data_IF_597443841536
#
_entry.id   IF_597443841536
#
_cell.length_a   1.000
_cell.length_b   1.000
_cell.length_c   1.000
_cell.angle_alpha   90.00
_cell.angle_beta   90.00
_cell.angle_gamma   90.00
#
_symmetry.space_group_name_H-M   'P 1'
#
loop_
_entity.id
_entity.type
_entity.pdbx_description
1 polymer ?
#
# COMPACT_ATOMS: atom_id res chain seq x y z
N UNK A 1 -37.65 48.72 -47.41
CA UNK A 1 -36.35 48.20 -47.84
C UNK A 1 -35.75 48.54 -47.06
N UNK A 2 -34.87 48.28 -46.53
CA UNK A 2 -34.01 48.03 -45.24
C UNK A 2 -32.85 48.71 -44.57
N UNK A 3 -32.66 49.01 -43.68
CA UNK A 3 -32.50 47.91 -42.35
C UNK A 3 -32.24 49.24 -41.27
N UNK A 4 -33.15 48.57 -39.46
CA UNK A 4 -33.62 48.73 -38.46
C UNK A 4 -31.85 48.19 -37.82
N UNK A 5 -31.11 48.50 -36.51
CA UNK A 5 -31.97 48.80 -35.31
C UNK A 5 -30.86 48.85 -34.68
N UNK A 6 -30.84 49.79 -33.20
CA UNK A 6 -30.36 49.57 -31.87
C UNK A 6 -31.26 50.83 -31.05
N UNK A 7 -31.81 50.56 -30.28
CA UNK A 7 -32.55 51.61 -29.07
C UNK A 7 -32.27 51.08 -27.69
N UNK A 8 -31.13 51.57 -26.40
CA UNK A 8 -30.76 51.38 -25.51
C UNK A 8 -31.87 51.44 -24.50
N UNK A 9 -31.14 50.82 -23.55
CA UNK A 9 -32.13 50.81 -22.09
C UNK A 9 -30.65 50.56 -21.14
N UNK A 10 -31.28 51.59 -20.01
CA UNK A 10 -30.06 52.52 -19.28
C UNK A 10 -30.56 51.49 -17.89
N UNK A 11 -30.02 52.34 -16.37
CA UNK A 11 -30.24 52.11 -15.35
C UNK A 11 -29.98 50.55 -14.36
N UNK A 12 -29.55 50.25 -13.39
CA UNK A 12 -28.80 51.05 -11.94
C UNK A 12 -28.29 50.28 -10.97
N UNK A 13 -27.12 50.81 -10.17
CA UNK A 13 -27.16 50.88 -8.53
C UNK A 13 -27.74 49.92 -7.66
N UNK A 14 -27.14 49.26 -6.93
CA UNK A 14 -27.56 49.05 -5.25
C UNK A 14 -26.44 48.56 -4.55
N UNK A 15 -26.09 48.89 -3.59
CA UNK A 15 -25.17 48.72 -2.73
C UNK A 15 -25.70 48.70 -1.21
N UNK A 16 -24.70 48.12 -0.67
CA UNK A 16 -25.00 48.06 1.00
C UNK A 16 -25.48 46.72 1.92
N UNK A 17 -24.37 45.96 2.43
CA UNK A 17 -24.87 45.56 3.84
C UNK A 17 -26.53 44.62 4.58
N UNK A 18 -26.23 43.76 5.15
CA UNK A 18 -26.71 43.54 6.58
C UNK A 18 -26.39 42.25 7.04
N UNK A 19 -25.36 41.94 7.67
CA UNK A 19 -25.38 41.49 9.08
C UNK A 19 -25.67 40.10 9.47
N UNK A 20 -24.42 39.28 9.92
CA UNK A 20 -24.80 38.77 11.70
C UNK A 20 -25.70 37.48 11.71
N UNK A 21 -25.57 35.98 11.62
CA UNK A 21 -25.52 35.47 13.65
C UNK A 21 -24.87 34.67 13.44
N UNK A 22 -23.69 34.12 13.75
CA UNK A 22 -23.73 33.47 15.45
C UNK A 22 -23.44 31.82 15.13
N UNK A 23 -22.63 30.94 15.70
CA UNK A 23 -21.75 30.80 16.23
C UNK A 23 -22.14 28.84 16.75
N UNK A 24 -21.49 28.43 16.75
CA UNK A 24 -19.92 27.58 17.51
C UNK A 24 -19.63 26.07 17.17
N UNK A 25 -17.97 26.06 17.18
CA UNK A 25 -17.58 24.65 18.12
C UNK A 25 -16.07 24.08 17.82
N UNK A 26 -15.59 24.01 18.39
CA UNK A 26 -14.31 24.37 18.74
C UNK A 26 -12.99 23.70 17.87
N UNK A 27 -12.02 24.95 18.36
CA UNK A 27 -10.26 24.80 18.15
C UNK A 27 -9.83 24.57 19.49
N UNK A 28 -9.01 23.09 20.03
CA UNK A 28 -8.18 22.84 20.96
C UNK A 28 -6.82 23.35 20.69
N UNK A 29 -6.14 23.97 21.59
CA UNK A 29 -5.18 24.77 21.92
C UNK A 29 -3.55 23.65 21.40
N UNK A 30 -2.65 24.45 21.47
CA UNK A 30 -1.59 24.21 21.49
C UNK A 30 -0.84 25.42 21.83
N UNK A 31 0.34 25.68 23.41
CA UNK A 31 0.54 26.98 24.11
C UNK A 31 1.68 27.03 23.17
N UNK A 32 1.96 28.82 23.16
CA UNK A 32 3.06 29.26 22.37
C UNK A 32 4.47 29.38 23.46
N UNK A 33 5.48 29.01 23.21
CA UNK A 33 6.70 29.12 23.41
C UNK A 33 7.70 30.48 22.05
N UNK A 34 8.17 31.69 22.78
CA UNK A 34 8.73 32.29 22.05
C UNK A 34 10.07 31.62 21.68
N UNK A 35 10.69 32.11 20.81
CA UNK A 35 12.40 31.77 20.18
C UNK A 35 13.23 32.59 21.30
N UNK A 36 14.23 31.56 21.25
CA UNK A 36 15.51 32.31 22.07
C UNK A 36 16.37 32.04 20.18
N UNK A 37 16.78 33.33 20.15
CA UNK A 37 17.85 33.59 19.17
C UNK A 37 19.40 33.26 19.76
N UNK A 38 19.89 32.34 18.95
CA UNK A 38 21.36 32.55 19.08
C UNK A 38 22.17 31.57 17.51
N UNK A 39 22.83 32.83 17.17
CA UNK A 39 23.69 32.80 16.06
C UNK A 39 24.93 31.84 15.74
N UNK A 40 25.60 31.90 14.91
CA UNK A 40 26.47 31.20 14.49
C UNK A 40 26.77 29.20 14.12
N UNK A 41 26.88 29.01 12.86
CA UNK A 41 27.72 29.37 12.17
C UNK A 41 27.47 28.83 10.95
N UNK A 42 28.32 29.45 9.38
CA UNK A 42 28.25 28.81 8.06
C UNK A 42 29.11 27.56 8.17
N UNK A 43 28.56 26.23 7.48
CA UNK A 43 29.55 25.55 6.99
C UNK A 43 29.04 25.12 5.86
N UNK A 44 30.16 25.64 4.90
CA UNK A 44 30.18 25.26 3.37
C UNK A 44 30.42 23.49 3.08
N UNK A 45 29.18 22.87 2.89
CA UNK A 45 29.58 21.52 2.05
C UNK A 45 30.09 21.27 1.26
N UNK A 46 30.86 21.40 0.48
CA UNK A 46 31.85 20.98 -0.54
C UNK A 46 30.71 20.13 -1.23
N UNK A 47 30.24 20.77 -2.90
CA UNK A 47 29.84 20.18 -3.79
C UNK A 47 31.06 19.38 -4.00
N UNK A 48 30.83 17.91 -4.35
CA UNK A 48 31.47 17.18 -4.62
C UNK A 48 31.26 17.01 -5.92
N UNK A 49 31.90 16.65 -7.10
CA UNK A 49 31.48 16.63 -8.81
C UNK A 49 30.89 15.94 -9.24
N UNK A 50 29.98 16.02 -10.06
CA UNK A 50 29.53 14.86 -10.86
C UNK A 50 30.10 13.28 -11.20
N UNK A 51 31.74 13.89 -11.48
CA UNK A 51 32.63 12.52 -12.44
C UNK A 51 33.19 11.63 -11.23
N UNK A 52 32.78 12.10 -9.64
CA UNK A 52 33.48 10.95 -8.22
C UNK A 52 31.96 10.37 -8.20
N UNK A 53 30.66 10.55 -8.81
CA UNK A 53 29.65 10.05 -8.43
C UNK A 53 29.57 8.42 -9.31
N UNK A 54 30.01 9.02 -10.67
CA UNK A 54 30.01 7.97 -11.68
C UNK A 54 30.70 7.18 -11.54
N UNK A 55 32.07 6.71 -11.01
CA UNK A 55 33.06 5.94 -10.48
C UNK A 55 33.12 5.24 -9.15
N UNK A 56 32.02 5.99 -8.62
CA UNK A 56 31.93 5.30 -7.75
C UNK A 56 30.28 4.28 -7.72
N UNK A 57 29.46 4.78 -8.63
CA UNK A 57 28.64 3.77 -8.82
C UNK A 57 29.16 2.36 -9.98
N UNK A 58 30.46 2.59 -10.27
CA UNK A 58 30.69 1.95 -11.68
C UNK A 58 31.91 0.62 -10.22
N UNK A 59 32.47 1.51 -9.27
CA UNK A 59 33.49 0.50 -8.61
C UNK A 59 33.15 -0.15 -6.98
N UNK A 60 31.38 0.44 -7.13
CA UNK A 60 30.60 -0.34 -6.19
C UNK A 60 29.29 -1.42 -6.26
N UNK A 61 29.45 -1.74 -7.34
CA UNK A 61 29.29 -2.58 -8.54
C UNK A 61 29.95 -4.09 -8.60
N UNK A 62 31.23 -3.96 -7.69
CA UNK A 62 31.98 -5.08 -7.95
C UNK A 62 32.95 -5.44 -6.63
N UNK A 63 31.93 -4.90 -5.53
CA UNK A 63 32.32 -5.52 -3.85
C UNK A 63 31.20 -5.93 -3.87
N UNK A 64 31.87 -7.53 -3.66
CA UNK A 64 31.00 -8.92 -3.35
C UNK A 64 30.36 -8.24 -1.93
N UNK A 65 29.23 -7.38 -1.15
CA UNK A 65 28.68 -6.70 0.12
C UNK A 65 28.59 -8.84 0.49
N UNK A 66 29.25 -8.41 1.61
CA UNK A 66 28.92 -9.63 2.51
C UNK A 66 27.52 -9.40 2.82
N UNK A 67 26.63 -10.38 2.10
CA UNK A 67 25.47 -10.28 2.68
C UNK A 67 25.46 -11.65 2.43
N UNK A 68 24.30 -12.52 3.23
CA UNK A 68 23.51 -13.41 3.37
C UNK A 68 22.60 -13.51 2.48
N UNK A 69 22.51 -14.28 1.19
CA UNK A 69 21.53 -14.47 0.61
C UNK A 69 20.04 -15.18 1.67
N UNK A 70 18.73 -14.36 1.65
CA UNK A 70 17.73 -14.96 1.84
C UNK A 70 17.50 -16.48 1.34
N UNK A 71 18.69 -16.53 0.33
CA UNK A 71 18.74 -17.78 0.23
C UNK A 71 20.06 -18.63 1.30
N UNK A 72 19.83 -19.27 2.44
CA UNK A 72 20.95 -20.40 3.19
C UNK A 72 21.11 -19.50 4.11
N UNK A 73 19.90 -19.27 5.09
CA UNK A 73 20.09 -20.34 6.74
C UNK A 73 19.18 -20.41 7.37
N UNK A 74 18.32 -21.41 6.89
CA UNK A 74 17.44 -21.99 7.51
C UNK A 74 17.05 -23.50 7.43
N UNK A 75 16.88 -24.11 8.93
CA UNK A 75 16.43 -25.32 9.53
C UNK A 75 15.27 -26.17 8.63
N UNK A 76 15.62 -26.85 8.43
CA UNK A 76 14.10 -28.00 7.42
C UNK A 76 13.74 -28.56 9.20
N UNK A 77 12.67 -28.16 8.98
CA UNK A 77 11.92 -29.27 9.88
C UNK A 77 10.77 -30.11 8.68
N UNK A 78 11.96 -31.34 8.52
CA UNK A 78 11.15 -32.16 8.10
C UNK A 78 10.64 -33.35 9.09
N UNK A 79 9.54 -33.59 9.26
CA UNK A 79 8.85 -34.76 10.01
C UNK A 79 8.94 -35.64 9.17
N UNK A 80 9.78 -36.86 9.36
CA UNK A 80 10.35 -38.29 8.72
C UNK A 80 8.87 -39.03 9.40
N UNK A 81 8.51 -39.92 8.66
CA UNK A 81 7.94 -41.48 8.57
C UNK A 81 7.11 -41.26 8.04
N UNK A 82 6.62 -42.54 6.50
CA UNK A 82 7.53 -43.45 5.74
C UNK A 82 7.19 -43.98 4.94
N UNK A 83 8.22 -44.38 3.75
CA UNK A 83 7.88 -45.59 2.74
C UNK A 83 7.20 -45.43 1.94
N UNK A 84 7.87 -45.51 0.59
CA UNK A 84 7.79 -45.81 -1.02
C UNK A 84 6.84 -46.76 -1.63
N UNK A 85 5.70 -46.68 -2.44
CA UNK A 85 5.85 -47.39 -3.81
C UNK A 85 5.61 -46.36 -4.84
N UNK A 86 6.39 -47.00 -6.40
CA UNK A 86 6.24 -46.19 -7.63
C UNK A 86 4.52 -46.93 -8.46
N UNK A 87 4.49 -46.31 -9.31
CA UNK A 87 3.21 -46.68 -10.28
C UNK A 87 1.97 -45.87 -9.87
N UNK A 88 1.22 -44.46 -10.54
CA UNK A 88 0.76 -44.33 -11.99
C UNK A 88 1.36 -43.08 -12.33
N UNK A 89 1.28 -42.98 -13.56
CA UNK A 89 1.68 -41.99 -14.86
C UNK A 89 0.46 -41.52 -15.35
N UNK A 90 -0.35 -40.70 -14.79
CA UNK A 90 -1.04 -39.64 -15.70
C UNK A 90 -0.79 -38.23 -15.39
N UNK A 91 -0.50 -37.52 -16.29
CA UNK A 91 -0.38 -35.97 -16.25
C UNK A 91 -1.67 -35.41 -15.97
N UNK A 92 -1.58 -34.41 -14.89
CA UNK A 92 -2.13 -33.28 -14.47
C UNK A 92 -1.13 -32.51 -14.09
N UNK A 93 -0.56 -31.46 -15.05
CA UNK A 93 0.29 -30.43 -14.85
C UNK A 93 -0.52 -29.30 -13.84
N UNK A 94 -0.82 -29.48 -12.83
CA UNK A 94 -0.72 -28.87 -11.85
C UNK A 94 0.64 -28.50 -11.02
N UNK A 95 1.32 -27.64 -10.86
CA UNK A 95 2.09 -27.07 -10.14
C UNK A 95 1.55 -27.28 -8.74
N UNK A 96 2.40 -27.69 -7.65
CA UNK A 96 1.55 -27.46 -6.56
C UNK A 96 2.22 -26.22 -5.97
N UNK A 97 1.03 -25.49 -5.60
CA UNK A 97 1.55 -23.96 -4.86
C UNK A 97 2.22 -24.52 -4.04
N UNK A 98 3.51 -24.19 -3.87
CA UNK A 98 4.32 -24.10 -2.69
C UNK A 98 3.97 -23.14 -1.55
N UNK A 99 3.28 -24.11 -0.61
CA UNK A 99 2.65 -23.48 0.58
C UNK A 99 3.88 -23.17 1.41
N UNK A 100 5.21 -22.55 1.38
CA UNK A 100 6.40 -22.00 1.29
C UNK A 100 6.06 -20.89 2.11
N UNK A 101 6.47 -20.97 3.18
CA UNK A 101 6.64 -19.98 4.97
C UNK A 101 7.59 -19.64 4.55
N UNK A 102 8.30 -18.56 4.28
CA UNK A 102 9.73 -18.15 4.48
C UNK A 102 9.92 -17.61 6.16
N UNK A 103 10.64 -17.95 7.31
CA UNK A 103 11.14 -17.09 8.11
C UNK A 103 12.28 -15.83 7.76
N UNK A 104 12.17 -14.89 7.90
CA UNK A 104 12.53 -13.26 7.66
C UNK A 104 13.28 -13.27 9.34
N UNK A 105 14.39 -12.90 9.04
CA UNK A 105 15.03 -12.37 10.05
C UNK A 105 15.01 -10.79 9.84
N UNK A 106 14.16 -10.14 10.80
CA UNK A 106 14.17 -8.66 11.58
C UNK A 106 15.73 -8.27 11.52
N UNK A 107 15.42 -7.09 10.92
CA UNK A 107 16.80 -6.30 10.86
C UNK A 107 17.51 -6.20 12.44
N UNK A 108 18.23 -6.60 12.94
CA UNK A 108 19.43 -6.40 14.66
C UNK A 108 19.17 -4.81 14.65
N UNK A 109 18.68 -5.07 15.51
CA UNK A 109 18.82 -3.50 16.26
C UNK A 109 17.82 -2.01 15.81
N UNK A 110 16.74 -2.58 14.62
CA UNK A 110 15.64 -2.15 14.28
C UNK A 110 14.55 -2.03 15.09
N UNK A 111 14.26 -1.83 16.43
CA UNK A 111 13.28 -1.74 17.17
C UNK A 111 12.80 -0.49 17.46
N UNK A 112 11.53 0.16 17.54
CA UNK A 112 10.74 1.29 17.60
C UNK A 112 11.29 1.69 19.12
N UNK A 113 11.10 0.60 20.04
CA UNK A 113 10.62 0.86 21.65
C UNK A 113 11.95 1.41 22.56
N UNK A 114 13.41 1.00 21.89
CA UNK A 114 14.94 1.65 22.28
C UNK A 114 14.86 2.83 21.36
N UNK A 115 14.45 3.02 20.06
CA UNK A 115 14.67 4.09 19.51
C UNK A 115 16.20 3.68 18.64
N UNK A 116 16.68 2.13 18.30
CA UNK A 116 17.06 1.58 18.18
C UNK A 116 17.76 1.74 16.77
N UNK A 117 16.55 1.98 15.78
CA UNK A 117 16.20 1.82 14.22
C UNK A 117 16.32 3.16 13.58
N UNK A 118 16.76 4.26 14.87
CA UNK A 118 17.34 5.52 14.11
C UNK A 118 18.54 5.88 14.16
N UNK A 119 19.34 4.78 15.07
CA UNK A 119 20.79 4.36 15.08
C UNK A 119 21.18 3.43 14.19
N UNK A 120 20.35 2.86 13.63
CA UNK A 120 20.81 1.82 12.65
C UNK A 120 21.54 1.84 11.52
N UNK A 121 23.17 1.77 11.59
CA UNK A 121 24.41 1.97 10.72
C UNK A 121 23.65 0.82 9.47
N UNK A 122 23.35 0.05 9.57
CA UNK A 122 22.82 -0.35 8.02
C UNK A 122 21.77 -0.21 7.37
N UNK A 123 20.69 0.13 8.30
CA UNK A 123 19.58 0.74 7.61
C UNK A 123 19.92 1.63 7.02
N UNK A 124 20.56 3.25 7.41
CA UNK A 124 21.29 4.04 6.76
C UNK A 124 22.02 3.71 5.97
N UNK A 125 22.42 3.13 5.89
CA UNK A 125 23.42 2.55 4.37
C UNK A 125 22.70 1.96 3.30
N UNK A 126 21.93 1.52 3.58
CA UNK A 126 20.82 0.01 2.37
C UNK A 126 19.90 1.66 2.15
N UNK A 127 19.59 2.52 3.01
CA UNK A 127 18.23 3.15 2.65
C UNK A 127 18.88 4.30 2.62
N UNK A 128 19.98 4.78 2.12
CA UNK A 128 20.64 6.03 2.04
C UNK A 128 19.91 7.52 1.17
N UNK A 129 18.88 7.46 1.02
CA UNK A 129 17.95 8.43 -0.01
C UNK A 129 16.83 8.65 0.90
N UNK A 130 16.21 8.02 1.87
CA UNK A 130 15.56 8.42 2.87
C UNK A 130 16.04 8.54 4.64
N UNK A 131 15.32 9.46 4.97
CA UNK A 131 15.68 9.74 6.61
C UNK A 131 14.43 9.04 7.60
N UNK A 132 14.80 7.87 7.66
CA UNK A 132 14.36 6.60 8.60
C UNK A 132 13.56 7.34 10.15
N UNK A 133 14.34 8.21 10.31
CA UNK A 133 13.89 9.08 11.81
C UNK A 133 12.50 10.20 11.51
N UNK A 134 12.43 10.27 9.90
CA UNK A 134 10.99 11.50 9.23
C UNK A 134 10.11 10.16 9.53
N UNK A 135 8.90 10.27 10.57
CA UNK A 135 8.01 9.87 10.59
C UNK A 135 6.27 10.09 9.95
N UNK A 136 6.68 11.19 8.70
CA UNK A 136 5.69 11.32 8.19
C UNK A 136 5.43 10.49 7.16
N UNK A 137 3.60 10.19 7.07
CA UNK A 137 3.18 9.30 5.73
C UNK A 137 3.56 10.24 4.31
N UNK A 138 3.83 9.33 3.33
CA UNK A 138 4.06 9.55 1.91
C UNK A 138 3.12 11.10 1.42
N UNK A 139 3.98 12.00 1.08
CA UNK A 139 2.96 13.24 1.12
C UNK A 139 2.57 13.45 -0.92
N UNK A 140 3.11 12.19 -1.34
CA UNK A 140 2.82 11.52 -3.07
C UNK A 140 1.14 10.84 -2.79
N UNK A 141 0.81 12.29 -3.11
CA UNK A 141 -0.92 11.54 -3.83
C UNK A 141 -0.78 10.28 -5.14
N UNK A 142 -1.44 9.02 -4.45
CA UNK A 142 -1.96 8.33 -5.72
C UNK A 142 -2.46 9.59 -7.01
N UNK A 143 -1.97 8.63 -8.34
CA UNK A 143 -2.41 9.50 -9.33
C UNK A 143 -1.98 10.92 -9.55
N UNK A 144 -0.56 11.09 -9.34
CA UNK A 144 0.20 12.31 -9.57
C UNK A 144 -0.47 12.81 -11.29
N UNK A 145 -0.77 12.30 -12.02
CA UNK A 145 -1.05 12.85 -12.95
C UNK A 145 -2.03 11.81 -13.52
N UNK A 146 -3.32 12.24 -13.75
CA UNK A 146 -4.61 11.39 -14.33
C UNK A 146 -5.02 11.69 -15.90
N UNK A 147 -4.18 12.82 -16.36
CA UNK A 147 -4.81 13.06 -18.07
C UNK A 147 -3.51 12.84 -18.37
N UNK A 148 -2.78 12.19 -19.79
CA UNK A 148 -2.09 12.24 -20.64
C UNK A 148 -1.52 13.78 -20.51
N UNK A 149 -0.65 13.89 -20.46
CA UNK A 149 0.14 15.32 -20.70
C UNK A 149 0.76 15.52 -22.51
N UNK A 150 0.81 16.99 -22.72
CA UNK A 150 1.27 16.98 -23.78
C UNK A 150 2.66 16.92 -24.27
N UNK A 151 3.30 15.94 -23.13
CA UNK A 151 4.46 15.31 -23.22
C UNK A 151 4.22 13.87 -23.77
N UNK A 152 3.38 13.51 -23.72
CA UNK A 152 3.12 12.12 -24.11
C UNK A 152 3.38 11.92 -25.75
N UNK A 153 4.25 11.01 -25.87
CA UNK A 153 4.64 10.39 -27.52
C UNK A 153 4.71 8.95 -27.96
N UNK A 154 3.74 8.75 -28.97
CA UNK A 154 2.57 9.33 -29.51
C UNK A 154 1.40 8.16 -28.91
N UNK A 155 0.64 8.74 -27.99
CA UNK A 155 -1.12 8.47 -28.18
C UNK A 155 -0.90 7.80 -26.86
N UNK A 156 -1.81 8.40 -25.56
CA UNK A 156 -2.45 7.47 -24.43
C UNK A 156 -2.26 6.68 -23.93
N UNK A 157 -2.51 5.69 -25.15
CA UNK A 157 -2.86 4.12 -24.87
C UNK A 157 -0.90 3.31 -24.82
N UNK A 158 -0.37 3.92 -25.26
CA UNK A 158 1.13 3.75 -26.06
C UNK A 158 2.02 4.91 -25.29
N UNK A 159 2.00 5.49 -24.59
CA UNK A 159 2.84 6.59 -24.13
C UNK A 159 4.31 5.63 -24.14
N UNK A 160 5.64 6.37 -24.99
CA UNK A 160 6.74 5.83 -24.93
C UNK A 160 7.93 6.58 -23.98
N UNK A 161 7.35 8.03 -23.42
CA UNK A 161 7.68 8.53 -22.38
C UNK A 161 7.42 8.06 -20.77
N UNK A 162 6.32 7.31 -20.98
CA UNK A 162 5.90 7.06 -19.15
C UNK A 162 6.16 5.38 -19.42
N UNK A 163 7.28 4.87 -18.83
CA UNK A 163 7.46 3.75 -18.75
C UNK A 163 6.72 2.85 -17.73
N UNK A 164 6.56 1.59 -17.43
CA UNK A 164 6.05 0.64 -16.30
C UNK A 164 7.14 0.39 -15.71
N UNK A 165 6.48 0.10 -13.96
CA UNK A 165 7.71 -0.16 -13.39
C UNK A 165 7.68 -1.23 -12.74
N UNK A 166 8.42 -1.52 -11.86
CA UNK A 166 8.42 -2.82 -10.92
C UNK A 166 8.18 -2.36 -9.69
N UNK A 167 6.60 -3.03 -9.09
CA UNK A 167 6.02 -2.89 -7.79
C UNK A 167 5.75 -3.59 -6.83
N UNK A 168 6.12 -3.58 -5.76
CA UNK A 168 6.11 -4.22 -4.91
C UNK A 168 4.59 -4.42 -4.33
N UNK A 169 3.62 -5.85 -4.47
CA UNK A 169 2.62 -5.36 -4.22
C UNK A 169 2.72 -6.33 -2.75
N UNK A 170 1.58 -5.78 -2.11
CA UNK A 170 1.50 -6.97 -0.66
C UNK A 170 -0.30 -7.83 -1.10
N UNK A 171 -0.17 -8.95 -1.33
CA UNK A 171 -1.55 -9.73 -1.13
C UNK A 171 -2.15 -9.81 0.23
N UNK A 172 -1.96 -9.84 0.87
CA UNK A 172 -2.36 -10.82 2.22
C UNK A 172 -1.19 -10.10 3.58
N UNK A 173 -1.94 -9.99 4.71
CA UNK A 173 -1.26 -10.23 5.83
C UNK A 173 -2.46 -10.63 6.41
N UNK A 174 -1.73 -11.76 7.84
CA UNK A 174 -2.34 -12.64 8.14
C UNK A 174 -1.34 -12.50 9.78
N UNK A 175 -2.24 -12.79 10.92
CA UNK A 175 -2.17 -13.15 12.01
C UNK A 175 -1.70 -14.73 12.18
N UNK A 176 -0.71 -14.82 11.86
CA UNK A 176 -0.04 -16.36 11.74
C UNK A 176 -0.01 -17.08 13.32
N UNK A 177 0.00 -16.50 14.45
CA UNK A 177 0.14 -17.47 15.50
C UNK A 177 0.28 -16.45 16.85
N UNK A 178 -0.51 -16.55 17.70
CA UNK A 178 0.23 -15.59 19.04
C UNK A 178 -0.40 -16.60 20.18
N UNK A 179 0.60 -16.07 21.16
CA UNK A 179 0.66 -16.78 22.54
C UNK A 179 -0.20 -16.74 23.53
N UNK A 180 -1.48 -14.94 23.05
CA UNK A 180 -2.42 -14.71 24.73
C UNK A 180 -4.09 -15.43 24.42
N UNK A 181 -4.76 -16.05 23.39
CA UNK A 181 -5.88 -16.39 23.29
C UNK A 181 -6.15 -17.52 22.44
N UNK A 182 -7.05 -18.13 22.29
CA UNK A 182 -7.70 -18.76 21.02
C UNK A 182 -9.34 -17.54 20.50
N UNK A 183 -8.86 -16.76 21.28
CA UNK A 183 -10.21 -15.85 20.72
C UNK A 183 -10.08 -15.02 19.90
N UNK A 184 -11.23 -13.89 19.70
CA UNK A 184 -11.04 -12.49 18.94
C UNK A 184 -10.12 -11.65 19.78
N UNK A 185 -8.75 -11.04 18.90
CA UNK A 185 -7.69 -10.51 19.83
C UNK A 185 -8.27 -9.00 19.02
N UNK A 186 -7.63 -8.06 19.85
CA UNK A 186 -7.55 -6.92 19.34
C UNK A 186 -6.51 -6.42 18.79
N UNK A 187 -5.83 -6.04 17.72
CA UNK A 187 -4.26 -5.64 17.03
C UNK A 187 -4.74 -4.18 16.73
N UNK A 188 -3.81 -3.19 17.17
CA UNK A 188 -3.26 -2.21 16.50
C UNK A 188 -1.94 -1.68 15.93
N UNK A 189 -1.47 -0.64 15.92
CA UNK A 189 0.14 -0.19 15.09
C UNK A 189 -0.18 -0.45 13.72
N UNK A 190 1.05 -0.38 12.67
CA UNK A 190 0.85 -0.47 11.42
C UNK A 190 1.89 -1.21 10.74
N UNK A 191 2.14 -1.92 9.51
CA UNK A 191 2.95 -2.17 8.66
C UNK A 191 2.85 -1.15 7.44
N UNK A 192 4.29 -0.74 7.15
CA UNK A 192 4.38 0.52 6.09
C UNK A 192 5.64 -0.38 5.45
N UNK A 193 5.41 0.42 4.21
CA UNK A 193 6.89 0.12 3.43
C UNK A 193 7.40 1.41 2.81
N UNK A 194 8.51 1.77 2.68
CA UNK A 194 9.51 2.83 2.19
C UNK A 194 9.85 2.37 1.31
N UNK A 195 9.87 3.21 -0.11
CA UNK A 195 10.67 2.93 -1.26
C UNK A 195 11.46 4.73 -1.64
N UNK A 196 12.92 4.04 -2.03
CA UNK A 196 13.50 5.26 -2.20
C UNK A 196 12.33 6.17 -3.37
N UNK A 197 11.31 6.58 -3.41
CA UNK A 197 9.97 7.64 -4.32
C UNK A 197 10.01 8.95 -3.45
N UNK A 198 10.06 8.62 -1.99
CA UNK A 198 10.28 9.84 -1.24
C UNK A 198 10.91 9.40 0.41
N UNK A 199 11.00 8.17 0.31
CA UNK A 199 11.46 7.99 1.96
C UNK A 199 10.71 7.77 2.78
N UNK A 200 9.26 8.12 2.50
CA UNK A 200 8.49 8.35 3.82
C UNK A 200 7.48 6.96 3.81
N UNK A 201 6.85 6.86 5.03
CA UNK A 201 5.95 5.84 5.35
C UNK A 201 4.73 5.61 4.15
N UNK A 202 4.88 4.64 4.04
CA UNK A 202 3.34 4.02 2.53
C UNK A 202 2.77 3.34 3.80
N UNK A 203 1.51 3.15 4.10
CA UNK A 203 0.82 2.33 5.16
C UNK A 203 0.34 1.58 4.78
N UNK A 204 0.55 0.16 4.36
CA UNK A 204 -0.31 -1.44 4.23
C UNK A 204 -1.29 -1.56 5.73
N UNK A 205 -1.10 -1.22 6.21
CA UNK A 205 -1.76 -1.79 7.56
C UNK A 205 -1.73 -0.38 8.36
N UNK A 206 -2.29 0.48 9.11
CA UNK A 206 -2.49 1.23 10.12
C UNK A 206 -3.72 1.52 10.71
N UNK A 207 -3.30 0.66 11.77
CA UNK A 207 -5.25 0.93 12.98
C UNK A 207 -4.48 1.66 14.32
N UNK A 208 -4.98 2.82 14.52
CA UNK A 208 -4.86 3.04 15.95
C UNK A 208 -5.65 2.54 17.11
N UNK A 209 -4.94 2.90 18.44
CA UNK A 209 -5.37 1.75 19.51
C UNK A 209 -6.88 1.83 20.35
N UNK A 210 -6.95 2.81 19.48
CA UNK A 210 -8.23 3.69 19.91
C UNK A 210 -9.53 2.90 19.00
N UNK A 211 -9.13 2.68 17.69
CA UNK A 211 -9.70 1.93 16.49
C UNK A 211 -9.22 0.58 16.41
N UNK A 212 -9.08 -0.53 17.17
CA UNK A 212 -8.46 -1.97 16.72
C UNK A 212 -9.06 -2.57 15.89
N UNK A 213 -8.55 -2.94 15.22
CA UNK A 213 -8.97 -4.43 14.51
C UNK A 213 -8.92 -5.33 14.98
N UNK A 214 -10.53 -5.96 15.04
CA UNK A 214 -10.43 -7.64 15.75
C UNK A 214 -10.51 -8.81 14.49
N UNK A 215 -9.53 -9.26 15.25
CA UNK A 215 -8.83 -10.49 14.61
C UNK A 215 -8.73 -12.02 14.78
N UNK A 216 -8.78 -12.96 14.73
CA UNK A 216 -8.65 -14.61 15.38
C UNK A 216 -6.93 -14.40 14.47
N UNK A 217 -6.88 -15.67 15.30
CA UNK A 217 -5.72 -16.88 15.03
C UNK A 217 -5.81 -17.37 13.60
N UNK A 218 -4.91 -17.47 12.54
CA UNK A 218 -5.14 -17.82 11.46
C UNK A 218 -6.09 -16.72 10.77
N UNK A 219 -6.67 -16.08 10.71
CA UNK A 219 -7.28 -15.04 10.11
C UNK A 219 -6.48 -13.65 9.23
N UNK A 220 -6.98 -13.01 7.72
CA UNK A 220 -6.31 -12.18 7.32
C UNK A 220 -6.49 -10.96 8.20
N UNK A 221 -5.54 -10.35 8.43
CA UNK A 221 -5.42 -8.60 8.63
C UNK A 221 -6.04 -7.64 8.16
N UNK A 222 -7.28 -7.10 7.64
CA UNK A 222 -7.94 -6.23 6.93
C UNK A 222 -6.54 -4.95 6.89
N UNK A 223 -6.23 -4.93 5.11
CA UNK A 223 -5.16 -3.71 5.28
C UNK A 223 -6.01 -2.60 4.60
N UNK A 224 -5.60 -1.46 5.40
CA UNK A 224 -5.95 -0.23 4.72
C UNK A 224 -5.74 0.05 3.95
N UNK A 225 -4.73 -0.77 3.14
CA UNK A 225 -3.85 -0.36 1.60
C UNK A 225 -2.91 0.84 1.77
N UNK A 226 -1.92 0.51 0.75
CA UNK A 226 -1.14 1.79 1.07
C UNK A 226 -1.42 3.35 -0.19
N UNK A 227 -1.65 4.83 0.62
CA UNK A 227 -1.59 5.67 0.00
C UNK A 227 -1.49 5.65 -1.62
N UNK A 228 0.04 4.75 -2.13
CA UNK A 228 -0.15 5.43 -3.31
C UNK A 228 0.82 3.39 -3.74
N UNK A 229 0.88 3.72 -4.84
CA UNK A 229 1.82 2.19 -5.83
C UNK A 229 3.04 2.09 -4.69
N UNK A 230 4.24 0.85 -4.55
CA UNK A 230 5.08 1.50 -3.79
C UNK A 230 6.43 0.37 -4.86
N UNK A 231 7.21 1.75 -5.33
CA UNK A 231 8.06 1.62 -6.14
C UNK A 231 9.35 0.26 -5.97
N UNK A 232 9.44 -0.22 -6.93
CA UNK A 232 10.43 -1.58 -6.39
C UNK A 232 11.74 -1.00 -7.47
N UNK A 233 12.60 0.34 -7.50
CA UNK A 233 13.28 0.57 -8.13
C UNK A 233 15.05 0.34 -7.25
N UNK A 234 14.66 -0.26 -6.11
CA UNK A 234 16.10 -0.58 -5.55
C UNK A 234 15.29 -1.02 -4.42
N UNK A 235 15.94 -1.50 -2.67
CA UNK A 235 15.52 -1.98 -1.75
C UNK A 235 14.56 -0.90 -0.94
N UNK A 236 13.31 -1.91 -0.86
CA UNK A 236 11.99 -1.18 -0.29
C UNK A 236 12.34 -1.85 1.45
N UNK A 237 12.69 -1.04 2.02
CA UNK A 237 12.59 -1.42 3.93
C UNK A 237 10.70 -1.41 4.04
N UNK A 238 10.36 -2.86 4.36
CA UNK A 238 8.79 -2.91 5.51
C UNK A 238 9.40 -2.62 6.58
N UNK A 239 8.47 -1.66 7.41
CA UNK A 239 8.73 -1.07 8.41
C UNK A 239 7.28 -1.29 9.36
N UNK A 240 7.78 -1.99 10.56
CA UNK A 240 6.65 -2.71 11.16
C UNK A 240 6.34 -1.95 12.94
N UNK A 241 5.26 -1.73 13.73
CA UNK A 241 5.14 -1.54 15.13
C UNK A 241 3.91 -2.51 15.49
N UNK A 242 3.15 -3.51 15.48
CA UNK A 242 1.84 -3.81 15.43
C UNK A 242 2.19 -4.73 16.99
N UNK A 243 0.58 -4.40 17.94
CA UNK A 243 0.35 -4.46 19.25
C UNK A 243 -1.01 -5.48 19.56
N UNK A 244 -0.58 -5.98 20.56
CA UNK A 244 -2.04 -6.99 20.43
C UNK A 244 -2.23 -5.65 22.01
N UNK A 245 -4.05 -5.44 22.41
CA UNK A 245 -4.44 -4.70 23.01
C UNK A 245 -5.17 -5.29 24.50
N UNK A 246 -4.52 -5.40 25.20
CA UNK A 246 -5.06 -6.01 26.87
C UNK A 246 -5.66 -5.48 27.59
N UNK A 247 -5.64 -4.02 27.80
CA UNK A 247 -6.32 -3.21 28.85
C UNK A 247 -6.38 -2.14 28.23
N UNK A 248 -6.68 -1.03 29.00
CA UNK A 248 -6.80 0.33 29.30
C UNK A 248 -5.70 0.81 28.73
N UNK A 249 -4.79 0.88 29.10
CA UNK A 249 -3.38 1.82 29.13
C UNK A 249 -2.41 0.99 27.94
N UNK A 250 -1.26 1.68 27.67
CA UNK A 250 -0.61 1.00 26.47
C UNK A 250 0.35 0.50 27.31
N UNK A 251 0.65 0.52 27.84
CA UNK A 251 1.93 -0.17 29.05
C UNK A 251 1.15 -1.69 29.06
N UNK A 252 -0.44 -1.90 29.15
CA UNK A 252 -0.55 -3.70 29.40
C UNK A 252 -0.39 -3.81 28.03
N UNK A 253 -0.26 -3.40 27.06
CA UNK A 253 -0.11 -4.04 25.90
C UNK A 253 0.88 -4.87 25.30
N UNK A 254 0.89 -5.50 24.82
CA UNK A 254 1.77 -6.74 24.25
C UNK A 254 2.25 -6.44 22.76
N UNK A 255 3.36 -6.10 22.62
CA UNK A 255 4.25 -6.17 20.89
C UNK A 255 4.34 -7.25 20.45
N UNK A 256 3.14 -7.60 19.36
CA UNK A 256 3.08 -8.48 18.30
C UNK A 256 4.59 -8.93 17.56
N UNK A 257 4.20 -7.77 17.00
CA UNK A 257 5.85 -7.75 15.86
C UNK A 257 6.49 -6.68 15.73
N UNK A 258 8.19 -6.09 15.50
CA UNK A 258 8.23 -4.52 15.92
C UNK A 258 9.47 -4.99 15.41
N UNK A 259 10.22 -4.20 14.29
CA UNK A 259 11.24 -3.63 13.71
C UNK A 259 11.06 -3.36 12.26
N UNK A 260 12.01 -3.60 11.53
CA UNK A 260 12.12 -3.65 10.00
C UNK A 260 12.50 -5.10 9.15
N UNK A 261 12.39 -4.88 8.20
CA UNK A 261 13.10 -6.04 6.96
C UNK A 261 13.14 -5.27 5.50
N UNK A 262 14.27 -5.77 4.95
CA UNK A 262 14.88 -5.36 3.80
C UNK A 262 14.51 -6.25 2.71
N UNK A 263 13.38 -5.52 1.73
CA UNK A 263 13.01 -6.39 0.75
C UNK A 263 13.97 -5.89 -0.35
N UNK A 264 14.89 -6.85 -1.05
CA UNK A 264 15.54 -6.64 -1.87
C UNK A 264 15.86 -7.84 -3.55
N UNK A 265 14.71 -8.54 -3.32
CA UNK A 265 14.44 -10.21 -4.36
C UNK A 265 14.44 -9.49 -5.41
N UNK A 266 15.87 -9.95 -6.27
CA UNK A 266 15.32 -9.94 -7.60
C UNK A 266 14.86 -11.18 -8.58
N UNK A 267 14.70 -11.87 -7.87
CA UNK A 267 13.47 -12.64 -8.35
C UNK A 267 12.30 -12.07 -8.39
N UNK A 268 12.24 -11.26 -9.67
CA UNK A 268 11.12 -10.81 -10.81
C UNK A 268 10.71 -12.29 -11.86
N UNK A 269 9.67 -12.25 -11.56
CA UNK A 269 8.84 -13.39 -12.01
C UNK A 269 9.07 -14.76 -11.00
N UNK A 270 8.41 -14.57 -9.89
CA UNK A 270 8.36 -15.69 -8.59
C UNK A 270 6.63 -15.55 -8.48
N UNK A 271 5.67 -16.43 -8.19
CA UNK A 271 4.54 -16.47 -7.43
C UNK A 271 4.74 -15.59 -5.84
N UNK A 272 3.97 -14.86 -5.57
CA UNK A 272 3.67 -14.08 -4.22
C UNK A 272 4.19 -15.07 -3.11
N UNK A 273 5.47 -14.35 -2.09
CA UNK A 273 5.93 -14.98 -1.51
C UNK A 273 5.68 -14.88 0.01
N UNK A 274 5.12 -16.28 1.17
CA UNK A 274 4.80 -15.90 2.30
C UNK A 274 6.01 -15.93 2.87
N UNK A 275 6.16 -14.36 3.88
CA UNK A 275 7.29 -14.12 4.57
C UNK A 275 6.30 -13.90 6.44
N UNK A 276 7.21 -14.78 7.14
CA UNK A 276 6.32 -15.18 8.06
C UNK A 276 8.14 -14.18 9.80
N UNK A 277 6.96 -13.42 10.13
CA UNK A 277 7.80 -12.15 10.78
C UNK A 277 7.52 -12.74 12.33
N UNK A 278 8.55 -13.02 13.04
CA UNK A 278 8.42 -13.79 14.53
C UNK A 278 8.57 -12.70 15.35
N UNK A 279 7.37 -12.86 16.10
CA UNK A 279 8.02 -11.65 17.38
C UNK A 279 7.72 -12.54 18.71
N UNK A 280 7.52 -11.60 19.66
CA UNK A 280 7.79 -12.21 21.02
C UNK A 280 6.27 -13.06 21.59
N UNK A 281 5.33 -12.37 21.22
CA UNK A 281 3.63 -12.31 21.76
C UNK A 281 3.39 -13.06 20.21
N UNK A 282 3.60 -13.21 19.21
CA UNK A 282 3.09 -14.13 18.15
C UNK A 282 3.57 -14.13 16.90
N UNK A 283 3.19 -14.29 15.62
CA UNK A 283 3.76 -14.38 14.52
C UNK A 283 3.16 -13.29 13.46
N UNK A 284 2.96 -12.79 12.62
CA UNK A 284 2.81 -12.32 11.00
C UNK A 284 3.63 -12.97 9.79
N UNK A 285 2.07 -13.55 9.42
CA UNK A 285 2.54 -13.89 7.72
C UNK A 285 2.14 -12.20 6.74
N UNK A 286 3.20 -11.80 6.08
CA UNK A 286 3.15 -10.94 4.80
C UNK A 286 3.58 -11.70 3.67
N UNK A 287 1.88 -12.04 2.63
CA UNK A 287 2.19 -12.23 1.66
C UNK A 287 3.04 -11.27 0.87
N UNK A 288 3.55 -10.92 -0.26
CA UNK A 288 3.99 -9.61 -0.85
C UNK A 288 4.58 -10.54 -1.90
N UNK A 289 4.53 -9.83 -3.74
CA UNK A 289 5.60 -10.16 -4.70
C UNK A 289 5.42 -8.92 -5.37
N UNK A 290 6.61 -9.23 -6.70
CA UNK A 290 6.73 -8.13 -7.55
C UNK A 290 6.12 -8.41 -8.73
N UNK A 291 5.35 -7.23 -9.09
CA UNK A 291 4.38 -6.81 -10.40
C UNK A 291 5.11 -6.64 -11.22
N UNK A 292 6.02 -7.35 -12.21
CA UNK A 292 7.00 -6.43 -13.21
C UNK A 292 5.55 -5.94 -14.59
N UNK A 293 6.50 -4.80 -15.05
CA UNK A 293 5.92 -3.84 -16.13
C UNK A 293 4.50 -3.50 -15.03
N UNK A 294 4.25 -3.07 -13.73
CA UNK A 294 3.56 -2.55 -13.29
C UNK A 294 2.84 -1.14 -13.85
N UNK A 295 1.47 -0.66 -13.89
CA UNK A 295 1.05 0.45 -13.45
C UNK A 295 0.28 -0.03 -12.33
N UNK A 296 0.01 1.70 -11.56
CA UNK A 296 -0.28 1.82 -10.63
C UNK A 296 -2.32 1.72 -10.61
N UNK A 297 -3.19 1.10 -10.10
CA UNK A 297 -4.75 1.07 -10.22
C UNK A 297 -4.97 1.34 -8.94
N UNK A 298 -5.75 2.96 -9.06
CA UNK A 298 -6.17 4.11 -7.98
C UNK A 298 -7.80 3.48 -8.01
N UNK A 299 -8.47 2.58 -7.30
CA UNK A 299 -10.08 2.22 -7.23
C UNK A 299 -10.59 3.38 -6.18
N UNK A 300 -11.83 3.73 -6.46
CA UNK A 300 -12.19 4.87 -5.77
C UNK A 300 -14.14 3.39 -6.07
N UNK A 301 -14.60 3.63 -4.76
CA UNK A 301 -16.10 2.87 -4.87
C UNK A 301 -16.14 3.89 -4.09
N UNK A 302 -17.82 3.54 -5.00
CA UNK A 302 -18.96 4.56 -4.27
C UNK A 302 -20.75 3.98 -3.83
N UNK A 303 -20.91 3.76 -3.09
CA UNK A 303 -22.04 3.43 -2.49
C UNK A 303 -23.20 3.94 -3.21
N UNK A 304 -23.74 4.24 -4.37
CA UNK A 304 -25.38 4.69 -4.52
C UNK A 304 -26.60 4.89 -4.05
N UNK A 305 -27.00 3.55 -3.72
CA UNK A 305 -28.17 3.25 -3.34
C UNK A 305 -28.13 2.31 -2.02
N UNK A 306 -28.82 2.08 -0.87
CA UNK A 306 -28.72 0.85 0.08
C UNK A 306 -30.45 0.87 -0.13
N UNK A 307 -30.67 -0.39 -0.07
CA UNK A 307 -32.23 -0.60 0.52
C UNK A 307 -32.11 -0.94 1.74
N UNK A 308 -31.25 -1.84 2.26
CA UNK A 308 -31.26 -2.78 3.92
C UNK A 308 -29.47 -2.91 3.86
N UNK A 309 -29.27 -3.06 5.10
CA UNK A 309 -28.22 -3.61 5.23
C UNK A 309 -27.74 -4.90 5.16
N UNK A 310 -25.91 -4.41 4.50
CA UNK A 310 -26.12 -5.82 3.58
C UNK A 310 -24.11 -5.94 4.09
N UNK A 311 -23.56 -6.97 3.64
CA UNK A 311 -22.39 -7.39 3.78
C UNK A 311 -21.55 -7.17 2.26
N UNK A 312 -20.71 -6.54 2.38
CA UNK A 312 -19.54 -6.53 1.20
C UNK A 312 -18.43 -6.91 1.76
N UNK A 313 -18.07 -7.64 0.89
CA UNK A 313 -16.44 -8.30 0.16
C UNK A 313 -16.11 -7.54 -1.14
N UNK A 314 -15.32 -6.87 -1.07
CA UNK A 314 -14.05 -6.35 -2.80
C UNK A 314 -13.14 -6.84 -2.46
N UNK A 315 -12.84 -7.37 -3.31
CA UNK A 315 -10.95 -8.40 -4.01
C UNK A 315 -11.01 -7.88 -5.31
N UNK A 316 -9.29 -7.37 -5.34
CA UNK A 316 -9.24 -7.52 -6.88
C UNK A 316 -7.83 -8.61 -7.12
N UNK A 317 -8.34 -9.29 -8.22
CA UNK A 317 -7.31 -10.00 -8.69
C UNK A 317 -6.54 -9.76 -9.47
N UNK A 318 -5.10 -9.74 -9.85
CA UNK A 318 -4.25 -9.11 -10.47
C UNK A 318 -3.34 -10.78 -11.37
N UNK A 319 -2.74 -10.42 -12.58
CA UNK A 319 -2.08 -11.26 -13.37
C UNK A 319 -0.45 -11.29 -12.27
N UNK A 320 -0.26 -12.01 -11.93
CA UNK A 320 1.29 -12.16 -11.53
C UNK A 320 1.44 -13.45 -12.00
N UNK A 321 2.35 -13.49 -12.60
CA UNK A 321 2.82 -14.96 -13.57
C UNK A 321 1.87 -15.83 -14.63
N UNK A 322 1.48 -14.91 -14.75
CA UNK A 322 0.26 -16.01 -15.15
C UNK A 322 -0.96 -16.75 -14.30
N UNK A 323 -0.98 -15.90 -13.42
CA UNK A 323 -1.82 -16.65 -12.18
C UNK A 323 -2.84 -15.45 -11.70
N UNK A 324 -3.73 -15.44 -11.39
CA UNK A 324 -4.69 -14.60 -10.61
C UNK A 324 -4.10 -14.30 -9.31
N UNK A 325 -3.86 -13.49 -8.35
CA UNK A 325 -3.20 -13.72 -7.36
C UNK A 325 -4.88 -12.39 -6.69
N UNK A 326 -4.92 -12.94 -5.29
CA UNK A 326 -6.42 -11.98 -4.67
C UNK A 326 -5.62 -11.22 -3.85
N UNK A 327 -6.26 -9.94 -3.47
CA UNK A 327 -5.85 -8.53 -3.10
C UNK A 327 -7.42 -8.34 -2.26
N UNK A 328 -7.47 -8.39 -1.13
CA UNK A 328 -8.93 -7.86 -0.62
C UNK A 328 -8.57 -7.01 -0.17
N UNK A 329 -9.47 -5.76 -1.27
CA UNK A 329 -9.77 -4.45 -0.50
C UNK A 329 -10.42 -3.74 0.71
N UNK A 330 -11.77 -4.81 0.39
CA UNK A 330 -12.80 -4.12 1.83
C UNK A 330 -13.23 -5.83 2.56
N UNK A 331 -13.79 -5.55 3.05
CA UNK A 331 -14.65 -6.60 3.80
C UNK A 331 -15.79 -5.48 4.74
N UNK A 332 -16.85 -5.27 4.71
CA UNK A 332 -17.32 -4.93 5.78
C UNK A 332 -18.90 -5.06 5.89
N UNK A 333 -19.76 -4.34 6.69
CA UNK A 333 -21.02 -3.84 6.85
C UNK A 333 -21.07 -2.55 6.12
N UNK A 334 -22.48 -2.58 5.04
CA UNK A 334 -22.79 -1.06 4.46
C UNK A 334 -24.22 -1.16 4.50
N UNK A 335 -24.37 -0.02 5.22
CA UNK A 335 -25.65 0.21 5.97
C UNK A 335 -26.13 1.33 5.04
N UNK A 336 -25.53 2.52 5.00
CA UNK A 336 -25.85 3.89 4.38
C UNK A 336 -25.10 3.73 2.91
N UNK A 337 -25.51 4.67 1.81
CA UNK A 337 -25.02 5.47 0.96
C UNK A 337 -23.52 6.55 0.87
N UNK A 338 -22.69 5.83 0.57
CA UNK A 338 -21.55 7.07 0.56
C UNK A 338 -19.90 6.34 -0.16
N UNK A 339 -19.30 7.26 -0.09
CA UNK A 339 -17.90 6.73 -0.41
C UNK A 339 -17.07 5.68 0.61
N UNK A 340 -16.76 4.56 -0.07
CA UNK A 340 -15.90 3.91 0.76
C UNK A 340 -14.09 4.18 0.23
N UNK A 341 -12.89 3.93 1.23
CA UNK A 341 -11.65 4.77 1.09
C UNK A 341 -11.28 4.00 -0.13
N UNK A 342 -10.30 5.02 -0.69
CA UNK A 342 -9.57 4.60 -2.01
C UNK A 342 -8.51 3.53 -2.03
N UNK A 343 -8.64 2.45 -2.61
CA UNK A 343 -7.25 1.45 -2.90
C UNK A 343 -6.47 1.44 -3.95
N UNK A 344 -5.32 1.12 -4.26
CA UNK A 344 -4.23 1.16 -4.73
C UNK A 344 -3.96 0.18 -4.51
N UNK A 345 -3.40 -0.40 -6.10
CA UNK A 345 -2.88 -1.89 -6.28
C UNK A 345 -1.49 -1.80 -7.44
N UNK A 346 -0.94 -2.62 -7.72
CA UNK A 346 -0.10 -2.56 -8.62
C UNK A 346 -0.70 -3.80 -9.50
N UNK A 347 -1.09 -3.34 -11.15
CA UNK A 347 -1.29 -4.14 -11.79
C UNK A 347 -0.12 -4.41 -13.21
N UNK A 348 0.55 -5.74 -13.63
CA UNK A 348 1.25 -5.54 -14.90
C UNK A 348 0.39 -4.65 -15.98
N UNK A 349 1.18 -3.86 -16.54
CA UNK A 349 0.56 -3.24 -17.82
C UNK A 349 -0.28 -4.52 -18.67
N UNK A 350 -0.93 -3.97 -19.51
CA UNK A 350 -1.78 -4.72 -20.88
C UNK A 350 -2.43 -5.95 -20.05
N UNK A 351 -2.45 -6.15 -18.92
CA UNK A 351 -3.01 -7.63 -18.63
C UNK A 351 -4.79 -7.57 -18.00
N UNK A 352 -5.30 -8.07 -17.46
CA UNK A 352 -6.84 -7.80 -17.08
C UNK A 352 -6.64 -7.42 -15.47
N UNK A 353 -6.89 -6.41 -15.00
CA UNK A 353 -7.29 -6.68 -13.74
C UNK A 353 -8.76 -6.86 -13.39
N UNK A 354 -9.26 -7.91 -12.16
CA UNK A 354 -10.47 -8.62 -12.58
C UNK A 354 -11.02 -7.83 -11.07
N UNK A 355 -12.31 -6.95 -10.79
CA UNK A 355 -12.52 -6.77 -9.49
C UNK A 355 -13.94 -7.42 -9.09
N UNK A 356 -14.20 -8.22 -7.95
CA UNK A 356 -15.13 -8.88 -7.35
C UNK A 356 -15.46 -8.31 -6.24
N UNK A 357 -17.03 -8.10 -6.70
CA UNK A 357 -17.67 -7.68 -5.95
C UNK A 357 -18.91 -9.29 -4.96
N UNK A 358 -19.16 -9.12 -4.15
CA UNK A 358 -19.95 -10.04 -3.01
C UNK A 358 -20.51 -9.08 -1.78
N UNK A 359 -21.82 -8.97 -2.05
CA UNK A 359 -22.53 -8.41 -1.71
C UNK A 359 -24.11 -9.71 -0.92
N UNK A 360 -23.78 -9.98 0.25
CA UNK A 360 -25.24 -10.69 1.78
C UNK A 360 -25.60 -9.96 1.90
N UNK A 361 -26.76 -10.34 2.14
CA UNK A 361 -28.16 -10.27 3.33
C UNK A 361 -28.22 -11.39 3.91
N UNK A 362 -29.25 -11.83 4.50
CA UNK A 362 -29.72 -12.67 5.22
C UNK A 362 -30.15 -13.78 4.52
N UNK A 363 -29.05 -14.66 4.32
CA UNK A 363 -29.71 -16.01 3.40
C UNK A 363 -29.21 -16.12 1.47
N UNK A 364 -28.48 -14.61 1.06
CA UNK A 364 -28.49 -14.55 0.15
C UNK A 364 -26.96 -14.20 -0.30
N UNK A 365 -26.19 -14.68 -1.01
CA UNK A 365 -24.74 -13.56 -1.26
C UNK A 365 -25.27 -13.54 -2.52
N UNK A 366 -24.95 -12.61 -3.23
CA UNK A 366 -25.00 -12.08 -4.93
C UNK A 366 -23.43 -11.79 -5.06
N UNK A 367 -22.93 -12.50 -6.26
CA UNK A 367 -21.63 -11.80 -6.63
C UNK A 367 -21.35 -11.13 -8.37
N UNK A 368 -20.63 -10.61 -8.12
CA UNK A 368 -20.60 -9.85 -9.36
C UNK A 368 -19.34 -9.63 -9.44
N UNK A 369 -18.47 -9.57 -11.23
CA UNK A 369 -17.28 -9.05 -11.59
C UNK A 369 -17.41 -8.78 -12.74
N UNK A 370 -16.36 -7.51 -12.63
CA UNK A 370 -15.85 -6.52 -13.77
C UNK A 370 -14.58 -6.93 -14.10
N UNK A 371 -14.23 -6.65 -15.58
CA UNK A 371 -12.80 -7.03 -16.11
C UNK A 371 -12.89 -5.87 -16.44
N UNK A 372 -11.13 -5.07 -15.97
CA UNK A 372 -10.66 -3.79 -16.73
C UNK A 372 -9.44 -3.94 -17.00
N UNK A 373 -8.85 -3.84 -18.44
CA UNK A 373 -7.12 -3.91 -18.70
C UNK A 373 -6.64 -2.66 -18.00
N UNK A 374 -5.59 -3.34 -18.01
CA UNK A 374 -4.75 -2.13 -17.07
C UNK A 374 -3.70 -1.28 -18.01
N UNK A 375 -4.24 0.21 -18.07
CA UNK A 375 -3.62 1.12 -19.20
C UNK A 375 -2.62 1.71 -18.40
N UNK A 376 -1.37 2.32 -19.04
CA UNK A 376 -0.72 3.60 -18.35
C UNK A 376 -1.18 4.42 -18.12
N UNK A 377 -2.66 5.19 -18.84
CA UNK A 377 -3.09 6.04 -18.34
C UNK A 377 -5.09 6.24 -18.71
N UNK A 378 -5.18 6.82 -17.73
CA UNK A 378 -7.03 7.32 -18.03
C UNK A 378 -7.40 6.65 -17.05
N UNK A 379 -8.89 6.28 -16.94
CA UNK A 379 -9.93 5.96 -16.06
C UNK A 379 -10.93 4.99 -16.64
N UNK A 380 -11.57 3.98 -15.52
CA UNK A 380 -12.62 3.37 -16.01
C UNK A 380 -13.81 3.89 -15.27
N UNK A 381 -15.07 3.70 -15.73
CA UNK A 381 -15.98 3.60 -14.98
C UNK A 381 -17.06 2.56 -14.75
N UNK A 382 -17.66 1.78 -13.81
CA UNK A 382 -18.84 1.31 -14.28
C UNK A 382 -19.76 1.22 -12.88
N UNK A 383 -20.96 0.86 -13.35
CA UNK A 383 -21.86 0.57 -12.45
C UNK A 383 -22.17 -0.68 -12.49
N UNK A 384 -22.79 -1.17 -10.88
CA UNK A 384 -22.72 -2.53 -10.95
C UNK A 384 -24.29 -2.63 -9.67
N UNK A 385 -25.31 -3.35 -10.12
CA UNK A 385 -26.53 -3.50 -9.48
C UNK A 385 -26.33 -4.39 -8.80
N UNK A 386 -26.63 -4.63 -7.30
CA UNK A 386 -27.33 -5.71 -6.79
C UNK A 386 -28.41 -5.57 -6.10
N UNK A 387 -29.72 -6.61 -5.61
CA UNK A 387 -30.79 -6.49 -4.92
C UNK A 387 -30.71 -5.33 -4.07
N UNK A 388 -29.74 -5.57 -3.24
CA UNK A 388 -29.56 -4.61 -2.07
C UNK A 388 -28.70 -3.47 -1.87
N UNK A 389 -28.64 -3.01 -3.02
CA UNK A 389 -27.04 -1.90 -3.17
C UNK A 389 -27.65 -1.39 -4.77
N UNK A 390 -26.87 -0.37 -5.07
CA UNK A 390 -26.20 0.33 -6.25
C UNK A 390 -24.57 0.67 -5.95
N UNK A 391 -23.90 0.33 -6.56
CA UNK A 391 -22.20 0.92 -6.62
C UNK A 391 -21.87 0.93 -7.87
N UNK A 392 -21.39 2.11 -7.84
CA UNK A 392 -19.89 2.98 -8.70
C UNK A 392 -18.75 2.72 -8.69
N UNK A 393 -18.12 2.05 -9.08
CA UNK A 393 -16.44 2.15 -9.35
C UNK A 393 -16.22 2.88 -10.19
N UNK A 394 -15.01 3.24 -9.96
CA UNK A 394 -14.30 4.42 -10.76
C UNK A 394 -12.65 3.68 -10.76
N UNK A 395 -11.60 3.02 -11.84
CA UNK A 395 -10.74 2.56 -11.37
C UNK A 395 -10.21 4.06 -12.30
N UNK A 396 -8.69 4.21 -11.99
CA UNK A 396 -7.63 5.43 -12.48
C UNK A 396 -6.08 5.04 -12.80
N UNK A 397 -5.58 4.96 -14.10
CA UNK A 397 -4.51 4.41 -14.38
C UNK A 397 -4.03 5.83 -14.40
N UNK A 398 -2.66 6.41 -13.38
CA UNK A 398 -1.82 7.94 -13.80
C UNK A 398 -0.73 7.19 -14.65
N UNK A 399 -0.60 8.65 -15.06
CA UNK A 399 0.65 8.72 -15.50
C UNK A 399 2.01 9.06 -14.79
N UNK A 400 2.87 7.69 -14.91
CA UNK A 400 4.10 7.88 -13.90
C UNK A 400 4.94 8.72 -13.85
N UNK A 401 5.29 9.81 -12.37
CA UNK A 401 6.20 11.06 -12.61
C UNK A 401 7.53 10.42 -13.66
N UNK A 402 7.90 10.80 -15.24
CA UNK A 402 9.25 11.37 -15.43
C UNK A 402 9.80 12.31 -14.59
N UNK A 403 11.14 10.94 -14.18
CA UNK A 403 11.86 11.93 -13.30
C UNK A 403 12.65 13.28 -14.04
N UNK A 404 12.27 14.12 -13.56
CA UNK A 404 13.80 15.04 -14.20
C UNK A 404 14.65 15.16 -13.30
N UNK A 405 15.54 14.37 -13.60
CA UNK A 405 16.72 14.11 -12.59
C UNK A 405 17.82 15.16 -13.10
#
# INVERSE_FOLDING_TARGET
>A
MPTLSRSMFRVGRVASDLLRRLSLFPALARRDATPTVTTSKSAHADRLSHQDCLSRLVYKFWIPCRLISIAHATTRCLDTQNVVTEVDKELIYCKPRMDRVYLVPVIKNSSHRDGAIYKNKFMREDFWEGDIADRNETQLEPMMFSKATEKCLPVAGNCWLHFQKEMLQFFSVQLSKTLISTGPIQLYGYIAARDLRDGMLNYVVNYSRDHPVIVQQGSLIEMTGPKRGIEMSSIVLIEFDMRIKNGMHEEEDQQLIDGAISYYDRHSGYPPIRHRICGNYGAVDISLGIVEQAVEATIEVFISEVTSGFSLCLSSFVDVMNDYEEIQLFHGTIVHTGALRRFVVAVSWDTMMLLKFKAGSEGCIDSRQIKLQAKKHGCASRHIEFKVAAISVKVTWPTPSVFHH
#
